data_IF_489912835189
#
_entry.id   IF_489912835189
#
_cell.length_a   1.000
_cell.length_b   1.000
_cell.length_c   1.000
_cell.angle_alpha   90.00
_cell.angle_beta   90.00
_cell.angle_gamma   90.00
#
_symmetry.space_group_name_H-M   'P 1'
#
loop_
_entity.id
_entity.type
_entity.pdbx_description
1 polymer ?
#
# COMPACT_ATOMS: atom_id res chain seq x y z
N UNK A 1 7.38 -8.08 -17.62
CA UNK A 1 7.61 -8.09 -16.46
C UNK A 1 7.90 -6.88 -15.28
N UNK A 2 7.20 -7.00 -14.38
CA UNK A 2 7.47 -5.35 -13.93
C UNK A 2 7.66 -6.40 -12.34
N UNK A 3 9.15 -5.22 -12.22
CA UNK A 3 10.00 -5.80 -11.34
C UNK A 3 9.65 -5.16 -9.76
N UNK A 4 9.33 -5.54 -8.86
CA UNK A 4 8.23 -4.96 -7.79
C UNK A 4 9.51 -4.01 -7.38
N UNK A 5 8.66 -2.86 -7.21
CA UNK A 5 9.35 -1.56 -6.18
C UNK A 5 10.20 -2.00 -4.96
N UNK A 6 11.13 -1.73 -4.66
CA UNK A 6 11.79 -1.91 -3.53
C UNK A 6 11.81 -0.42 -2.77
N UNK A 7 11.18 -0.33 -1.35
CA UNK A 7 11.37 0.59 -0.78
C UNK A 7 11.67 0.56 0.42
N UNK A 8 12.26 1.19 1.32
CA UNK A 8 12.22 1.36 2.85
C UNK A 8 10.69 1.28 3.38
N UNK A 9 10.92 1.01 5.01
CA UNK A 9 9.70 0.93 5.12
C UNK A 9 9.17 2.53 5.52
N UNK A 10 10.27 3.28 6.03
CA UNK A 10 10.21 4.81 6.16
C UNK A 10 9.59 5.50 4.90
N UNK A 11 9.78 5.29 3.66
CA UNK A 11 9.44 5.83 2.52
C UNK A 11 8.03 5.28 2.47
N UNK A 12 7.77 4.29 2.55
CA UNK A 12 6.17 3.52 2.35
C UNK A 12 5.62 4.54 3.56
N UNK A 13 6.06 4.38 4.71
CA UNK A 13 4.78 5.00 5.93
C UNK A 13 4.75 6.56 5.42
N UNK A 14 5.49 7.21 4.45
CA UNK A 14 5.87 8.66 4.14
C UNK A 14 4.94 8.97 3.70
N UNK A 15 4.89 7.81 2.03
CA UNK A 15 3.84 8.10 1.17
C UNK A 15 2.44 7.64 1.78
N UNK A 16 1.77 7.07 2.22
CA UNK A 16 1.00 6.62 3.02
C UNK A 16 0.17 7.96 3.49
N UNK A 17 1.21 8.38 4.85
CA UNK A 17 0.73 9.08 5.48
C UNK A 17 0.55 10.71 4.91
N UNK A 18 1.27 10.97 3.73
CA UNK A 18 0.74 12.37 2.40
C UNK A 18 -0.36 11.88 1.79
N UNK A 19 -0.84 10.69 1.41
CA UNK A 19 -1.70 10.01 0.50
C UNK A 19 -3.04 10.23 1.31
N UNK A 20 -3.03 9.62 2.66
CA UNK A 20 -4.16 9.62 3.28
C UNK A 20 -4.57 11.16 4.22
N UNK A 21 -3.47 11.90 4.05
CA UNK A 21 -4.05 13.63 4.48
C UNK A 21 -4.16 14.42 3.65
N UNK A 22 -4.28 13.84 2.02
CA UNK A 22 -4.59 14.75 1.07
C UNK A 22 -5.79 13.93 0.13
N UNK A 23 -6.18 12.65 0.93
CA UNK A 23 -7.34 11.56 0.51
C UNK A 23 -7.06 11.47 -1.45
N UNK A 24 -5.70 11.71 -1.73
CA UNK A 24 -4.98 11.53 -3.16
C UNK A 24 -4.24 10.13 -3.54
N UNK A 25 -4.60 10.36 -4.77
CA UNK A 25 -3.39 9.31 -5.26
C UNK A 25 -1.90 10.08 -5.72
N UNK A 26 -0.89 9.53 -4.86
CA UNK A 26 1.06 9.79 -5.23
C UNK A 26 1.30 9.09 -6.38
N UNK A 27 2.01 9.90 -6.94
CA UNK A 27 2.51 9.61 -8.19
C UNK A 27 4.36 9.81 -7.81
N UNK A 28 4.71 8.70 -8.00
CA UNK A 28 6.19 8.88 -7.91
C UNK A 28 7.16 8.77 -8.90
N UNK A 29 7.96 9.51 -9.53
CA UNK A 29 8.58 8.96 -11.19
C UNK A 29 9.84 8.47 -9.98
N UNK A 30 10.70 7.24 -10.73
CA UNK A 30 11.50 6.01 -10.14
C UNK A 30 11.96 6.29 -11.75
N UNK A 31 13.13 5.52 -11.57
CA UNK A 31 14.19 5.14 -12.88
C UNK A 31 13.05 4.26 -13.86
N UNK A 32 11.93 3.62 -12.66
CA UNK A 32 11.88 2.49 -13.91
C UNK A 32 10.18 2.86 -14.30
N UNK A 33 10.17 4.20 -14.27
CA UNK A 33 9.18 5.20 -15.14
C UNK A 33 7.85 5.89 -13.56
N UNK A 34 6.90 5.74 -14.11
CA UNK A 34 6.04 6.76 -12.87
C UNK A 34 5.04 4.98 -12.39
N UNK A 35 5.07 5.66 -10.68
CA UNK A 35 4.40 4.43 -9.85
C UNK A 35 3.44 5.59 -9.18
N UNK A 36 2.36 4.95 -9.32
CA UNK A 36 1.07 5.39 -8.47
C UNK A 36 0.72 4.35 -7.54
N UNK A 37 0.56 5.32 -5.97
CA UNK A 37 0.10 4.48 -5.16
C UNK A 37 -1.42 5.52 -4.89
N UNK A 38 -2.19 4.13 -4.74
CA UNK A 38 -3.87 4.30 -4.60
C UNK A 38 -3.91 3.89 -3.17
N UNK A 39 -4.04 4.65 -2.39
CA UNK A 39 -4.55 4.57 -0.92
C UNK A 39 -5.58 3.35 -0.41
N UNK A 40 -6.40 3.57 -1.14
CA UNK A 40 -7.63 2.17 -1.00
C UNK A 40 -7.07 0.75 -1.30
N UNK A 41 -6.28 0.34 -2.43
CA UNK A 41 -5.50 -0.57 -2.58
C UNK A 41 -4.52 -0.88 -1.48
N UNK A 42 -3.98 -0.25 -0.55
CA UNK A 42 -3.00 -0.66 0.68
C UNK A 42 -3.84 -2.13 1.42
N UNK A 43 -3.68 -3.27 1.02
CA UNK A 43 -3.58 -4.39 2.36
C UNK A 43 -3.08 -3.76 3.38
N UNK A 44 -4.16 -3.54 4.44
CA UNK A 44 -3.56 -3.99 5.97
C UNK A 44 -3.31 -5.16 6.08
N UNK A 45 -2.44 -5.61 6.80
CA UNK A 45 -2.10 -6.66 7.32
C UNK A 45 -3.00 -7.29 8.44
N UNK A 46 -3.93 -6.34 9.20
CA UNK A 46 -5.07 -6.72 9.67
C UNK A 46 -5.84 -7.25 9.65
N UNK A 47 -6.40 -6.59 7.94
CA UNK A 47 -7.67 -7.07 7.45
C UNK A 47 -7.54 -8.51 7.22
N UNK A 48 -6.21 -9.72 7.27
CA UNK A 48 -5.65 -10.73 6.43
C UNK A 48 -6.20 -11.71 8.06
N UNK A 49 -6.59 -11.18 9.63
CA UNK A 49 -7.08 -12.69 10.41
C UNK A 49 -8.69 -12.23 10.49
N UNK A 50 -9.25 -12.18 9.99
CA UNK A 50 -10.68 -12.35 10.08
C UNK A 50 -11.59 -13.27 9.25
N UNK A 51 -10.68 -14.15 8.35
CA UNK A 51 -11.65 -14.71 7.66
C UNK A 51 -11.24 -15.96 8.19
N UNK A 52 -10.48 -16.48 9.16
CA UNK A 52 -10.17 -17.73 9.99
C UNK A 52 -11.06 -18.04 11.00
N UNK A 53 -11.96 -17.35 11.48
CA UNK A 53 -13.08 -17.91 12.56
C UNK A 53 -15.12 -17.94 12.14
N UNK A 54 -14.54 -19.03 11.39
CA UNK A 54 -16.11 -19.35 11.20
C UNK A 54 -16.10 -20.31 11.57
N UNK A 55 -16.81 -20.46 13.08
CA UNK A 55 -16.91 -21.76 13.98
C UNK A 55 -17.79 -22.92 12.94
N UNK A 56 -17.33 -24.00 13.98
CA UNK A 56 -18.11 -25.46 13.82
C UNK A 56 -18.55 -25.36 15.32
N UNK A 57 -19.94 -25.46 16.04
CA UNK A 57 -20.54 -26.29 17.05
C UNK A 57 -20.14 -26.94 16.80
#
# INVERSE_FOLDING_TARGET
MGKPLAITEKQATTLLRAAEKQNAVIEVQTPMGLVRLIPSSVVRESEKRQDDVVGHF
#
